data_IF_667978752868
#
_entry.id   IF_667978752868
#
_cell.length_a   1.000
_cell.length_b   1.000
_cell.length_c   1.000
_cell.angle_alpha   90.00
_cell.angle_beta   90.00
_cell.angle_gamma   90.00
#
_symmetry.space_group_name_H-M   'P 1'
#
loop_
_entity.id
_entity.type
_entity.pdbx_description
1 polymer ?
#
# COMPACT_ATOMS: atom_id res chain seq x y z
N UNK A 1 10.26 -23.48 15.87
CA UNK A 1 9.66 -23.06 14.61
C UNK A 1 8.39 -23.55 14.18
N UNK A 2 7.57 -24.13 14.30
CA UNK A 2 6.58 -24.67 13.34
C UNK A 2 5.27 -23.63 14.01
N UNK A 3 5.04 -23.86 14.83
CA UNK A 3 3.70 -23.41 15.70
C UNK A 3 3.69 -22.03 15.28
N UNK A 4 5.42 -21.07 15.35
CA UNK A 4 5.31 -19.97 14.93
C UNK A 4 4.98 -19.50 13.74
N UNK A 5 5.10 -20.16 12.65
CA UNK A 5 5.10 -20.35 11.40
C UNK A 5 3.47 -20.33 10.49
N UNK A 6 3.03 -21.85 11.33
CA UNK A 6 1.74 -21.80 11.41
C UNK A 6 0.86 -20.58 12.01
N UNK A 7 1.28 -19.57 12.92
CA UNK A 7 0.45 -18.85 13.72
C UNK A 7 0.73 -17.78 12.18
N UNK A 8 1.54 -17.16 11.83
CA UNK A 8 1.99 -15.99 11.02
C UNK A 8 1.47 -16.25 9.61
N UNK A 9 1.45 -17.47 8.83
CA UNK A 9 0.18 -18.37 7.83
C UNK A 9 -1.20 -17.60 8.33
N UNK A 10 -1.21 -17.70 9.60
CA UNK A 10 -3.12 -17.37 9.66
C UNK A 10 -3.07 -16.05 9.73
N UNK A 11 -2.71 -15.50 10.51
CA UNK A 11 -2.78 -14.05 10.82
C UNK A 11 -2.31 -12.95 10.03
N UNK A 12 -1.32 -13.42 8.39
CA UNK A 12 -1.09 -12.93 6.97
C UNK A 12 -2.54 -13.04 5.96
N UNK A 13 -3.41 -14.13 6.48
CA UNK A 13 -4.77 -14.23 6.18
C UNK A 13 -5.90 -13.14 6.24
N UNK A 14 -5.76 -12.68 7.61
CA UNK A 14 -6.85 -11.43 7.88
C UNK A 14 -5.57 -10.09 7.41
N UNK A 15 -4.62 -9.89 7.48
CA UNK A 15 -3.44 -8.99 7.13
C UNK A 15 -3.89 -8.76 5.75
N UNK A 16 -3.77 -9.68 4.89
CA UNK A 16 -4.24 -9.61 3.86
C UNK A 16 -5.47 -8.94 3.46
N UNK A 17 -6.56 -9.54 4.03
CA UNK A 17 -7.84 -9.18 3.91
C UNK A 17 -8.25 -7.33 4.58
N UNK A 18 -7.40 -7.26 5.69
CA UNK A 18 -7.40 -5.61 6.12
C UNK A 18 -6.46 -4.91 5.27
N UNK A 19 -5.40 -5.36 4.22
CA UNK A 19 -5.03 -4.51 3.18
C UNK A 19 -5.76 -4.36 2.18
N UNK A 20 -6.43 -5.24 1.62
CA UNK A 20 -7.42 -4.84 0.91
C UNK A 20 -8.90 -4.27 1.20
N UNK A 21 -8.99 -4.02 2.59
CA UNK A 21 -10.16 -3.33 2.23
C UNK A 21 -9.81 -1.92 2.72
N UNK A 22 -8.42 -1.88 3.50
CA UNK A 22 -7.98 -0.15 3.95
C UNK A 22 -7.00 0.47 2.52
N UNK A 23 -6.75 -0.54 1.93
CA UNK A 23 -5.79 0.56 0.72
C UNK A 23 -7.04 1.19 -0.38
N UNK A 24 -8.28 0.66 -0.37
CA UNK A 24 -9.76 1.52 -0.91
C UNK A 24 -10.33 1.82 -0.20
N UNK A 25 -10.59 1.79 1.22
CA UNK A 25 -11.67 2.64 2.12
C UNK A 25 -11.14 3.39 2.82
N UNK A 26 -9.85 3.39 3.29
CA UNK A 26 -9.12 4.24 4.39
C UNK A 26 -8.81 5.69 4.02
N UNK A 27 -9.10 6.60 3.77
CA UNK A 27 -8.66 8.40 3.97
C UNK A 27 -7.24 8.17 3.96
N UNK A 28 -7.01 9.02 3.64
CA UNK A 28 -4.85 8.78 3.02
C UNK A 28 -4.85 9.79 4.23
N UNK A 29 -4.99 9.70 5.55
CA UNK A 29 -4.50 10.49 6.33
C UNK A 29 -2.68 10.20 6.64
N UNK A 30 -2.38 11.25 6.76
CA UNK A 30 -0.81 11.68 7.13
C UNK A 30 -0.53 11.27 8.74
N UNK A 31 0.39 10.24 8.82
CA UNK A 31 0.70 9.69 10.38
C UNK A 31 2.14 10.58 10.78
N UNK A 32 3.39 10.62 9.87
CA UNK A 32 4.52 11.68 9.73
C UNK A 32 4.22 12.79 8.69
N UNK A 33 4.25 13.70 9.36
CA UNK A 33 4.74 14.82 8.14
C UNK A 33 6.60 14.65 8.00
N UNK A 34 6.74 15.00 6.15
CA UNK A 34 8.35 15.00 6.39
C UNK A 34 8.64 16.81 6.19
N UNK A 35 9.43 17.67 6.64
CA UNK A 35 9.44 18.89 6.84
C UNK A 35 9.97 19.34 5.06
N UNK A 36 9.36 20.53 4.60
CA UNK A 36 10.13 20.75 2.86
C UNK A 36 9.41 19.40 1.24
N UNK A 37 8.45 18.40 2.61
CA UNK A 37 8.01 17.78 1.20
C UNK A 37 6.38 17.83 1.02
N UNK A 38 5.54 17.35 -0.11
CA UNK A 38 4.46 17.29 -0.53
C UNK A 38 4.21 15.73 0.31
N UNK A 39 5.19 14.92 1.03
CA UNK A 39 5.07 13.57 1.23
C UNK A 39 4.93 13.11 2.71
N UNK A 40 4.13 12.80 3.17
CA UNK A 40 3.75 11.89 4.30
C UNK A 40 4.08 10.62 4.45
N UNK A 41 4.37 10.32 5.62
CA UNK A 41 4.93 8.73 5.92
C UNK A 41 2.75 8.46 6.36
N UNK A 42 2.33 7.60 5.55
CA UNK A 42 0.23 7.82 6.01
C UNK A 42 0.27 6.51 6.99
N UNK A 43 -0.91 6.48 7.42
CA UNK A 43 -0.93 5.31 8.50
C UNK A 43 -1.34 3.99 7.53
N UNK A 44 -1.64 4.17 6.48
CA UNK A 44 -1.72 2.53 5.31
C UNK A 44 -0.25 1.99 5.67
N UNK A 45 1.00 2.91 4.97
CA UNK A 45 2.08 2.40 4.85
C UNK A 45 2.57 1.40 6.32
N UNK A 46 1.90 2.01 7.70
CA UNK A 46 1.98 1.35 8.80
C UNK A 46 1.67 -0.21 8.98
N UNK A 47 0.54 0.06 8.46
CA UNK A 47 -0.05 -1.38 7.90
C UNK A 47 0.21 -2.41 6.81
N UNK A 48 0.93 -1.54 5.73
CA UNK A 48 1.98 -2.49 5.05
C UNK A 48 3.04 -2.91 5.31
N UNK A 49 3.70 -2.27 6.37
CA UNK A 49 4.74 -2.38 7.04
C UNK A 49 4.80 -3.53 7.95
N UNK A 50 3.57 -3.65 8.93
CA UNK A 50 3.45 -4.73 9.69
C UNK A 50 3.09 -6.14 8.82
N UNK A 51 2.29 -6.02 8.03
CA UNK A 51 1.73 -7.29 7.22
C UNK A 51 3.22 -7.91 6.30
N UNK A 52 4.12 -6.94 6.00
CA UNK A 52 5.34 -7.14 5.38
C UNK A 52 6.26 -7.71 6.40
N UNK A 53 6.35 -7.59 7.51
CA UNK A 53 7.23 -8.22 8.38
C UNK A 53 6.84 -9.41 8.78
N UNK A 54 5.16 -9.54 9.22
CA UNK A 54 4.38 -10.70 8.90
C UNK A 54 4.46 -12.05 7.74
N UNK A 55 4.78 -11.50 6.39
CA UNK A 55 5.26 -11.82 4.98
C UNK A 55 6.32 -12.58 5.21
N UNK A 56 7.53 -11.55 5.86
CA UNK A 56 8.94 -11.92 5.83
C UNK A 56 8.98 -13.46 6.70
N UNK A 57 8.58 -13.33 7.94
CA UNK A 57 8.60 -14.51 9.10
C UNK A 57 7.92 -15.28 8.84
N UNK A 58 6.43 -15.59 7.98
CA UNK A 58 6.17 -16.65 7.46
C UNK A 58 6.71 -17.01 6.05
N UNK A 59 7.52 -16.65 5.51
CA UNK A 59 7.74 -17.29 3.93
C UNK A 59 9.69 -17.08 4.07
N UNK A 60 10.16 -16.93 4.90
CA UNK A 60 11.50 -16.70 5.04
C UNK A 60 12.46 -18.09 4.56
N UNK A 61 11.91 -18.68 4.38
CA UNK A 61 12.22 -20.30 4.59
C UNK A 61 12.25 -20.82 2.56
N UNK A 62 11.29 -20.19 2.33
CA UNK A 62 10.83 -19.83 0.64
C UNK A 62 11.12 -18.83 -0.19
N UNK A 63 11.67 -18.11 0.74
CA UNK A 63 12.14 -16.64 -0.02
C UNK A 63 13.50 -16.83 -1.48
N UNK A 64 13.96 -17.91 -1.68
CA UNK A 64 14.98 -18.71 -2.30
C UNK A 64 14.50 -19.03 -3.36
N UNK A 65 12.76 -18.83 -3.55
CA UNK A 65 11.78 -18.74 -4.56
C UNK A 65 11.33 -17.35 -5.54
N UNK A 66 12.32 -16.70 -4.69
CA UNK A 66 12.22 -14.83 -5.40
C UNK A 66 13.18 -14.57 -6.12
N UNK A 67 13.00 -15.45 -7.07
CA UNK A 67 13.67 -15.36 -8.59
C UNK A 67 13.57 -16.74 -9.08
N UNK A 68 12.10 -17.72 -8.86
CA UNK A 68 11.80 -18.97 -9.77
C UNK A 68 11.50 -18.37 -11.25
N UNK A 69 10.84 -17.35 -10.92
CA UNK A 69 10.13 -16.74 -12.11
C UNK A 69 10.80 -15.85 -12.89
N UNK A 70 10.90 -15.53 -13.98
CA UNK A 70 11.01 -14.50 -14.89
C UNK A 70 10.43 -13.08 -14.40
N UNK A 71 9.06 -13.20 -13.99
CA UNK A 71 8.33 -11.93 -13.32
C UNK A 71 9.03 -11.32 -12.07
N UNK A 72 9.57 -12.65 -11.35
CA UNK A 72 9.61 -12.03 -9.96
C UNK A 72 11.65 -11.52 -10.28
N UNK A 73 12.17 -12.21 -11.31
CA UNK A 73 13.08 -11.52 -11.45
C UNK A 73 13.36 -9.95 -12.36
N UNK A 74 12.43 -9.48 -13.00
CA UNK A 74 12.16 -8.20 -14.00
C UNK A 74 11.54 -7.40 -12.43
N UNK A 75 11.35 -7.59 -12.11
CA UNK A 75 10.59 -6.70 -10.59
C UNK A 75 12.43 -6.37 -9.89
N UNK A 76 12.53 -7.31 -9.62
CA UNK A 76 14.25 -6.93 -8.85
C UNK A 76 15.62 -6.11 -9.72
N UNK A 77 15.22 -6.28 -10.39
CA UNK A 77 16.31 -6.02 -11.79
C UNK A 77 15.62 -4.27 -11.84
N UNK A 78 14.33 -4.26 -12.15
CA UNK A 78 13.67 -2.73 -11.85
C UNK A 78 14.08 -1.77 -10.59
N UNK A 79 13.96 -2.94 -9.36
CA UNK A 79 14.30 -2.10 -7.79
C UNK A 79 15.91 -1.86 -7.77
N UNK A 80 16.86 -2.78 -8.32
CA UNK A 80 18.25 -2.42 -8.30
C UNK A 80 18.71 -1.18 -9.71
N UNK A 81 17.87 -1.49 -10.75
CA UNK A 81 18.04 -0.62 -11.78
C UNK A 81 17.82 1.12 -10.58
N UNK A 82 16.47 1.25 -10.67
CA UNK A 82 16.07 1.78 -9.34
C UNK A 82 16.79 2.64 -8.91
N UNK A 83 17.39 1.79 -8.00
CA UNK A 83 19.02 2.07 -7.03
C UNK A 83 19.90 2.59 -7.78
N UNK A 84 20.58 1.96 -8.49
CA UNK A 84 21.33 2.52 -9.38
C UNK A 84 21.70 3.94 -9.97
N UNK A 85 20.16 4.48 -10.04
CA UNK A 85 19.73 5.46 -10.84
C UNK A 85 19.61 6.79 -9.58
N UNK A 86 19.17 6.15 -8.46
CA UNK A 86 19.27 6.83 -7.65
C UNK A 86 20.75 7.28 -6.65
N UNK A 87 21.64 6.56 -6.68
CA UNK A 87 22.51 6.47 -6.44
C UNK A 87 23.50 7.67 -7.10
N UNK A 88 23.56 7.46 -8.59
CA UNK A 88 24.06 8.55 -9.90
C UNK A 88 23.16 9.97 -9.64
N UNK A 89 21.92 9.78 -8.95
CA UNK A 89 21.07 10.87 -8.57
C UNK A 89 21.52 12.02 -7.71
N UNK A 90 22.51 11.25 -6.84
CA UNK A 90 22.88 11.85 -5.06
C UNK A 90 23.98 11.60 -5.83
N UNK A 91 25.72 11.01 -6.10
CA UNK A 91 27.07 11.02 -6.04
C UNK A 91 27.27 11.72 -7.09
N UNK A 92 26.17 11.84 -8.07
CA UNK A 92 27.11 12.21 -9.82
C UNK A 92 26.43 13.49 -10.28
N UNK A 93 25.22 13.13 -10.18
CA UNK A 93 24.69 14.54 -10.63
C UNK A 93 24.26 15.68 -9.45
N UNK A 94 24.36 15.19 -8.17
CA UNK A 94 23.64 15.75 -7.13
C UNK A 94 22.39 16.60 -7.37
N UNK A 95 21.68 16.03 -7.64
CA UNK A 95 20.25 16.59 -8.16
C UNK A 95 19.06 16.18 -7.01
N UNK A 96 19.79 15.34 -6.30
CA UNK A 96 18.43 14.61 -5.58
C UNK A 96 19.24 14.56 -3.98
N UNK A 97 18.24 15.54 -2.96
CA UNK A 97 18.20 15.17 -1.61
C UNK A 97 18.39 13.77 -1.18
N UNK A 98 19.15 13.64 -0.25
CA UNK A 98 19.60 11.67 -0.24
C UNK A 98 18.65 10.93 0.61
N UNK A 99 18.11 11.91 1.50
CA UNK A 99 16.86 10.76 2.50
C UNK A 99 15.83 11.30 1.64
N UNK A 100 15.54 11.89 1.05
CA UNK A 100 14.42 11.94 0.56
C UNK A 100 14.14 11.22 -0.94
N UNK A 101 15.13 11.01 -1.20
CA UNK A 101 15.16 10.18 -2.62
C UNK A 101 15.46 8.49 -2.23
N UNK A 102 15.98 8.50 -1.52
CA UNK A 102 16.01 6.74 -0.36
C UNK A 102 14.30 6.34 -0.20
N UNK A 103 13.99 7.78 0.69
CA UNK A 103 12.23 7.31 1.35
C UNK A 103 11.51 6.95 -0.21
N UNK A 104 11.84 7.69 -1.33
CA UNK A 104 11.10 7.50 -2.79
C UNK A 104 11.45 5.78 -3.14
N UNK A 105 12.45 5.94 -3.07
CA UNK A 105 12.85 4.12 -3.47
C UNK A 105 12.47 3.23 -2.59
N UNK A 106 12.46 3.17 -1.35
CA UNK A 106 11.78 2.81 -0.32
C UNK A 106 10.54 2.17 -0.44
N UNK A 107 9.52 2.89 -0.56
CA UNK A 107 8.18 3.14 -1.46
C UNK A 107 7.71 2.11 -2.51
N UNK A 108 8.76 2.03 -3.17
CA UNK A 108 8.67 1.66 -4.85
C UNK A 108 8.99 0.22 -4.37
N UNK A 109 9.86 -0.34 -3.38
CA UNK A 109 9.51 -1.63 -3.26
C UNK A 109 8.68 -2.07 -2.14
N UNK A 110 7.85 -1.25 -1.36
CA UNK A 110 6.47 -1.46 -0.04
C UNK A 110 5.41 -1.41 -1.42
N UNK A 111 5.28 -0.95 -2.80
CA UNK A 111 4.46 -1.67 -3.81
C UNK A 111 4.42 -3.09 -4.18
N UNK A 112 5.59 -3.46 -4.05
CA UNK A 112 5.84 -4.60 -4.86
C UNK A 112 5.33 -5.72 -3.99
N UNK A 113 5.53 -5.15 -2.52
CA UNK A 113 5.26 -6.33 -1.41
C UNK A 113 3.83 -6.97 -1.64
N UNK A 114 2.21 -6.36 -1.49
CA UNK A 114 0.95 -6.37 -1.98
C UNK A 114 1.47 -8.36 -2.92
N UNK A 115 1.99 -7.70 -4.37
CA UNK A 115 2.29 -8.56 -4.97
C UNK A 115 3.07 -10.20 -4.81
N UNK A 116 4.13 -9.73 -4.22
CA UNK A 116 4.88 -11.02 -3.87
C UNK A 116 4.03 -12.13 -2.56
N UNK A 117 3.50 -11.16 -1.72
CA UNK A 117 2.48 -11.49 -0.83
C UNK A 117 1.32 -12.21 -1.71
N UNK A 118 0.68 -11.67 -2.44
CA UNK A 118 -0.48 -12.67 -3.07
C UNK A 118 0.31 -13.81 -3.92
N UNK A 119 1.20 -13.42 -4.73
CA UNK A 119 1.80 -14.18 -5.61
C UNK A 119 2.63 -16.00 -4.74
N UNK A 120 2.65 -15.76 -3.71
CA UNK A 120 3.33 -17.09 -2.63
C UNK A 120 2.22 -17.25 -1.81
N UNK A 121 1.31 -16.70 -1.21
CA UNK A 121 0.22 -16.93 -0.64
C UNK A 121 -0.68 -17.82 -1.04
N UNK A 122 -1.19 -17.38 -2.27
CA UNK A 122 -2.56 -18.17 -3.16
C UNK A 122 -1.61 -19.42 -3.72
N UNK A 123 -0.23 -19.60 -4.09
CA UNK A 123 0.50 -20.65 -4.82
C UNK A 123 0.03 -21.94 -4.44
N UNK A 124 -0.14 -22.21 -3.19
CA UNK A 124 -0.26 -23.26 -2.28
C UNK A 124 -2.04 -23.16 -1.61
N UNK A 125 -2.66 -22.51 -1.97
CA UNK A 125 -4.17 -22.60 -1.19
C UNK A 125 -5.29 -22.78 -2.31
N UNK A 126 -6.21 -23.62 -1.52
CA UNK A 126 -7.73 -24.27 -2.71
C UNK A 126 -8.80 -22.90 -2.60
N UNK A 127 -9.45 -23.12 -3.25
CA UNK A 127 -10.80 -22.46 -3.72
C UNK A 127 -11.06 -21.70 -2.33
N UNK A 128 -11.83 -21.91 -0.95
CA UNK A 128 -12.39 -21.43 -0.13
C UNK A 128 -11.75 -20.68 0.03
N UNK A 129 -10.06 -20.72 0.07
CA UNK A 129 -9.82 -19.24 0.24
C UNK A 129 -9.50 -18.13 -0.58
N UNK A 130 -9.36 -18.27 -2.03
CA UNK A 130 -9.79 -17.28 -2.97
C UNK A 130 -10.96 -16.50 -3.06
N UNK A 131 -12.16 -17.45 -2.58
CA UNK A 131 -13.58 -17.23 -2.24
C UNK A 131 -13.90 -16.25 -1.28
N UNK A 132 -12.84 -16.41 -0.62
CA UNK A 132 -13.03 -15.74 1.60
C UNK A 132 -12.24 -14.78 0.53
N UNK A 133 -11.19 -13.95 -0.09
CA UNK A 133 -11.15 -12.70 -0.74
C UNK A 133 -12.16 -12.17 -1.68
N UNK A 134 -12.27 -12.81 -2.69
CA UNK A 134 -13.76 -12.61 -3.20
C UNK A 134 -14.90 -11.76 -2.22
N UNK A 135 -15.21 -12.43 -1.44
CA UNK A 135 -16.16 -11.92 -0.63
C UNK A 135 -15.86 -10.64 -0.16
N UNK A 136 -14.44 -10.45 0.38
CA UNK A 136 -14.17 -8.97 0.88
C UNK A 136 -14.09 -7.89 -0.19
N UNK A 137 -13.48 -8.34 -1.24
CA UNK A 137 -13.42 -7.65 -2.04
C UNK A 137 -14.70 -7.11 -2.61
N UNK A 138 -15.72 -7.94 -2.79
CA UNK A 138 -17.20 -7.38 -3.29
C UNK A 138 -17.37 -6.59 -1.99
N UNK A 139 -17.82 -6.54 -0.53
CA UNK A 139 -18.05 -6.04 0.54
C UNK A 139 -16.86 -4.71 0.33
N UNK A 140 -15.99 -4.42 -0.64
CA UNK A 140 -15.32 -3.27 -0.10
C UNK A 140 -15.48 -2.34 -1.10
N UNK A 141 -16.15 -3.22 -2.52
CA UNK A 141 -16.63 -2.34 -3.65
C UNK A 141 -17.88 -1.75 -3.20
N UNK A 142 -19.03 -2.19 -2.54
CA UNK A 142 -19.79 -2.00 -1.95
C UNK A 142 -19.85 -0.62 -1.29
N UNK A 143 -19.12 -0.90 -0.31
CA UNK A 143 -18.83 0.36 0.89
C UNK A 143 -18.08 1.54 -0.17
N UNK A 144 -17.09 1.18 -1.64
CA UNK A 144 -16.83 2.21 -1.36
C UNK A 144 -17.83 2.83 -2.64
N UNK A 145 -18.54 2.39 -3.52
CA UNK A 145 -19.62 2.96 -3.94
C UNK A 145 -20.62 3.44 -3.53
N UNK A 146 -21.20 2.91 -2.37
CA UNK A 146 -22.42 3.65 -1.27
C UNK A 146 -21.18 4.68 -0.95
N UNK A 147 -20.09 4.97 -0.74
CA UNK A 147 -19.59 6.28 -0.09
C UNK A 147 -19.11 7.06 -1.30
N UNK A 148 -18.72 7.24 -2.56
CA UNK A 148 -18.87 7.58 -3.69
C UNK A 148 -20.38 8.44 -3.74
N UNK A 149 -21.36 7.68 -3.79
CA UNK A 149 -22.99 8.04 -3.45
C UNK A 149 -23.27 8.95 -2.87
N UNK A 150 -22.52 9.14 -1.67
CA UNK A 150 -22.49 9.98 -0.75
C UNK A 150 -22.04 11.16 -0.84
N UNK A 151 -20.59 11.01 -1.33
CA UNK A 151 -19.89 12.28 -1.82
C UNK A 151 -20.73 12.80 -2.88
N UNK A 152 -21.23 12.28 -3.91
CA UNK A 152 -22.41 12.44 -4.92
C UNK A 152 -23.63 13.54 -4.53
N UNK A 153 -23.98 13.26 -3.79
CA UNK A 153 -25.53 13.60 -3.11
C UNK A 153 -25.76 13.45 -1.90
N UNK A 154 -25.57 13.67 -0.44
CA UNK A 154 -25.15 14.14 0.61
C UNK A 154 -24.17 14.94 0.86
N UNK A 155 -23.41 15.59 0.16
CA UNK A 155 -21.93 15.94 0.32
C UNK A 155 -20.82 15.83 1.15
N UNK A 156 -21.12 14.12 1.64
CA UNK A 156 -20.15 13.30 2.27
C UNK A 156 -18.52 13.90 2.16
N UNK A 157 -17.61 13.69 3.27
CA UNK A 157 -16.00 14.50 2.96
C UNK A 157 -15.54 13.67 1.69
N UNK A 158 -14.59 14.51 1.87
CA UNK A 158 -13.86 14.05 0.22
C UNK A 158 -11.93 14.59 1.11
N UNK A 159 -11.42 13.52 1.27
CA UNK A 159 -10.19 13.67 1.91
C UNK A 159 -8.90 13.27 0.61
N UNK A 160 -8.64 14.45 0.19
CA UNK A 160 -7.55 14.44 -0.97
C UNK A 160 -6.04 14.80 -0.26
N UNK A 161 -4.80 14.24 -0.86
CA UNK A 161 -3.66 14.92 -0.60
C UNK A 161 -2.74 15.61 -1.58
N UNK A 162 -3.60 16.58 -2.25
CA UNK A 162 -2.71 16.75 -3.96
C UNK A 162 -1.88 18.12 -3.61
N UNK A 163 -2.21 18.46 -2.52
CA UNK A 163 -1.87 19.98 -2.29
C UNK A 163 -0.85 19.63 -0.82
N UNK A 164 0.23 20.81 -0.22
CA UNK A 164 0.53 20.94 0.56
C UNK A 164 -0.74 20.87 2.63
N UNK A 165 -1.48 22.09 1.76
CA UNK A 165 -3.06 22.37 2.77
C UNK A 165 -3.45 21.12 2.72
N UNK A 166 -3.86 20.43 1.69
CA UNK A 166 -4.76 18.96 2.10
C UNK A 166 -3.70 18.02 2.56
N UNK A 167 -2.75 17.81 2.26
CA UNK A 167 -1.79 17.04 2.93
C UNK A 167 -2.03 16.88 4.07
N UNK A 168 -2.57 18.00 4.88
CA UNK A 168 -2.44 17.87 6.58
C UNK A 168 -4.14 16.78 6.64
N UNK A 169 -4.75 16.56 5.74
CA UNK A 169 -5.45 15.41 5.80
C UNK A 169 -6.88 16.02 6.26
N UNK A 170 -7.25 17.49 6.09
CA UNK A 170 -8.43 18.53 5.89
C UNK A 170 -9.60 17.60 4.38
N UNK A 171 -10.84 17.41 5.90
CA UNK A 171 -12.20 17.08 5.02
C UNK A 171 -12.73 17.92 4.51
N UNK A 172 -12.29 18.24 2.92
CA UNK A 172 -13.47 18.99 2.01
C UNK A 172 -14.72 18.29 2.10
N UNK A 173 -15.81 19.21 2.40
CA UNK A 173 -16.98 19.25 2.15
C UNK A 173 -17.12 20.17 1.21
N UNK A 174 -18.32 19.36 -0.38
CA UNK A 174 -18.19 20.40 -1.28
C UNK A 174 -19.20 21.52 -0.83
N UNK A 175 -19.41 22.81 -1.10
CA UNK A 175 -20.02 23.28 -0.39
C UNK A 175 -21.72 23.38 -1.78
N UNK A 176 -22.56 23.13 -1.21
CA UNK A 176 -23.64 23.01 -1.65
C UNK A 176 -23.61 23.60 -2.82
N UNK A 177 -24.21 23.65 -3.70
CA UNK A 177 -24.35 25.18 -4.93
C UNK A 177 -25.91 25.98 -4.34
N UNK A 178 -25.63 27.19 -3.84
CA UNK A 178 -26.87 28.10 -3.39
C UNK A 178 -26.93 28.65 -4.55
N UNK A 179 -28.71 27.97 -4.94
CA UNK A 179 -29.69 28.53 -5.46
C UNK A 179 -30.15 29.82 -5.81
N UNK A 180 -29.43 30.79 -5.91
CA UNK A 180 -29.35 32.01 -5.52
C UNK A 180 -29.09 32.32 -6.76
N UNK A 181 -29.81 32.33 -7.69
CA UNK A 181 -30.43 33.25 -9.44
C UNK A 181 -30.59 34.62 -8.77
#
# INVERSE_FOLDING_TARGET
>A
MSKLLKQSKRLLKYGMAALLAAIPLYPKFPAIRIPGTYVSVRLEDFLMAAVAILFLIAFLPEMKRLFAKKIERSVAILLGVGLISLLSGILITQTVVPHIGLLHWMRRIEYFIPFFLGLLYFRDKKEKTLEFFLKVLMIVLVVAFLYGLGQKYLSWPVIITQNEEYSKGVALIRPLRDTTT
#
